data_IF_544511219788
#
_entry.id   IF_544511219788
#
_cell.length_a   1.000
_cell.length_b   1.000
_cell.length_c   1.000
_cell.angle_alpha   90.00
_cell.angle_beta   90.00
_cell.angle_gamma   90.00
#
_symmetry.space_group_name_H-M   'P 1'
#
loop_
_entity.id
_entity.type
_entity.pdbx_description
1 polymer ?
#
# COMPACT_ATOMS: atom_id res chain seq x y z
N UNK A 1 25.54 8.98 24.94
CA UNK A 1 24.35 10.22 24.46
C UNK A 1 24.49 10.24 22.45
N UNK A 2 26.10 10.55 22.37
CA UNK A 2 26.60 10.75 20.99
C UNK A 2 25.75 9.48 19.96
N UNK A 3 26.10 8.73 20.14
CA UNK A 3 25.41 7.12 19.45
C UNK A 3 23.82 7.28 18.97
N UNK A 4 23.27 7.87 19.69
CA UNK A 4 21.98 8.10 20.15
C UNK A 4 21.12 8.73 18.54
N UNK A 5 22.24 10.18 18.69
CA UNK A 5 22.02 11.40 17.95
C UNK A 5 22.43 10.32 16.01
N UNK A 6 23.44 9.76 16.00
CA UNK A 6 24.31 9.22 15.03
C UNK A 6 22.93 8.22 14.66
N UNK A 7 22.25 7.56 15.40
CA UNK A 7 21.19 6.26 15.08
C UNK A 7 20.47 7.12 14.88
N UNK A 8 20.14 7.96 15.41
CA UNK A 8 18.90 8.70 14.52
C UNK A 8 18.63 9.93 13.46
N UNK A 9 20.22 10.14 13.22
CA UNK A 9 20.56 10.67 11.76
C UNK A 9 20.27 9.40 10.82
N UNK A 10 20.94 8.19 11.07
CA UNK A 10 20.75 6.96 10.41
C UNK A 10 19.23 6.78 10.38
N UNK A 11 18.40 6.81 11.23
CA UNK A 11 17.05 6.62 11.73
C UNK A 11 16.26 7.19 10.30
N UNK A 12 16.34 8.68 10.38
CA UNK A 12 15.46 9.58 9.51
C UNK A 12 15.73 9.83 8.16
N UNK A 13 16.98 9.03 7.44
CA UNK A 13 17.28 8.70 5.79
C UNK A 13 16.74 7.17 5.54
N UNK A 14 16.96 6.11 6.53
CA UNK A 14 16.28 4.88 6.54
C UNK A 14 14.65 5.28 6.32
N UNK A 15 14.00 6.02 6.71
CA UNK A 15 12.55 5.87 7.09
C UNK A 15 11.85 7.15 5.73
N UNK A 16 13.32 7.84 5.61
CA UNK A 16 12.60 8.63 4.13
C UNK A 16 13.11 7.41 3.27
N UNK A 17 13.95 6.98 2.99
CA UNK A 17 13.96 5.94 1.75
C UNK A 17 13.10 4.72 1.52
N UNK A 18 12.49 4.28 2.85
CA UNK A 18 11.29 3.40 3.39
C UNK A 18 9.74 3.92 2.60
N UNK A 19 10.29 5.40 2.79
CA UNK A 19 8.66 6.27 1.89
C UNK A 19 8.99 6.34 0.49
N UNK A 20 10.23 6.60 0.00
CA UNK A 20 10.10 6.99 -1.16
C UNK A 20 10.13 6.09 -2.22
N UNK A 21 10.39 4.55 -1.49
CA UNK A 21 10.29 2.96 -2.12
C UNK A 21 8.78 3.08 -2.43
N UNK A 22 8.14 3.26 -1.67
CA UNK A 22 6.24 2.51 -1.57
C UNK A 22 5.71 3.56 -2.07
N UNK A 23 6.04 5.29 -2.08
CA UNK A 23 5.64 5.98 -2.65
C UNK A 23 5.85 5.91 -4.39
N UNK A 24 7.13 5.84 -4.51
CA UNK A 24 7.86 5.53 -6.22
C UNK A 24 6.54 3.75 -6.66
N UNK A 25 6.64 3.24 -6.36
CA UNK A 25 6.16 1.78 -6.30
C UNK A 25 4.29 2.23 -6.70
N UNK A 26 3.84 2.83 -6.08
CA UNK A 26 2.10 2.40 -6.14
C UNK A 26 1.48 3.64 -6.96
N UNK A 27 2.55 4.34 -7.82
CA UNK A 27 2.37 4.85 -9.13
C UNK A 27 1.12 5.92 -8.61
N UNK A 28 1.60 6.95 -8.07
CA UNK A 28 0.69 7.59 -7.33
C UNK A 28 0.77 9.00 -8.26
N UNK A 29 -0.70 9.69 -8.27
CA UNK A 29 -0.91 10.64 -8.66
C UNK A 29 0.28 12.33 -8.09
N UNK A 30 0.62 12.76 -8.79
CA UNK A 30 2.01 13.52 -8.41
C UNK A 30 1.56 14.83 -6.87
N UNK A 31 -0.13 14.78 -6.87
CA UNK A 31 -0.76 15.55 -6.21
C UNK A 31 -0.45 15.19 -4.85
N UNK A 32 -1.19 13.80 -4.88
CA UNK A 32 -1.22 12.78 -3.29
C UNK A 32 0.22 12.72 -3.49
N UNK A 33 1.11 12.22 -3.57
CA UNK A 33 2.86 12.19 -3.93
C UNK A 33 3.22 13.01 -2.21
N UNK A 34 2.96 14.47 -3.35
CA UNK A 34 3.43 16.02 -2.53
C UNK A 34 2.52 15.87 -1.09
N UNK A 35 1.29 15.54 -1.17
CA UNK A 35 0.49 15.83 0.30
C UNK A 35 0.97 14.69 1.37
N UNK A 36 1.53 13.78 0.86
CA UNK A 36 1.70 12.07 1.83
C UNK A 36 3.43 12.34 2.07
N UNK A 37 4.10 13.37 1.07
CA UNK A 37 5.82 13.67 1.62
C UNK A 37 5.43 15.15 2.52
N UNK A 38 4.58 15.69 3.04
CA UNK A 38 4.45 16.99 3.35
C UNK A 38 4.20 16.14 4.88
N UNK A 39 3.21 15.49 4.99
CA UNK A 39 2.83 14.76 6.15
C UNK A 39 4.15 14.71 6.75
N UNK A 40 4.49 13.33 6.04
CA UNK A 40 6.07 12.67 6.70
C UNK A 40 7.02 13.52 7.13
N UNK A 41 7.00 14.77 6.21
CA UNK A 41 7.99 16.11 6.86
C UNK A 41 7.62 16.61 8.13
N UNK A 42 6.09 16.91 8.86
CA UNK A 42 5.86 17.46 9.91
C UNK A 42 5.11 16.04 10.83
N UNK A 43 5.56 14.73 10.48
CA UNK A 43 5.89 13.99 11.36
C UNK A 43 6.84 13.31 11.99
N UNK A 44 7.91 13.97 11.13
CA UNK A 44 9.56 14.00 10.92
C UNK A 44 10.07 14.94 12.09
N UNK A 45 9.46 16.31 11.71
CA UNK A 45 10.11 17.45 12.53
C UNK A 45 9.46 17.73 14.24
N UNK A 46 8.03 17.34 14.06
CA UNK A 46 7.28 16.87 15.73
C UNK A 46 8.38 15.46 16.07
N UNK A 47 8.32 14.46 15.70
CA UNK A 47 9.30 13.28 16.07
C UNK A 47 10.58 14.18 16.23
N UNK A 48 11.21 14.63 15.82
CA UNK A 48 12.52 15.48 16.18
C UNK A 48 12.90 16.78 17.29
N UNK A 49 11.84 17.17 17.38
CA UNK A 49 11.41 18.28 18.18
C UNK A 49 11.49 17.68 19.77
N UNK A 50 10.66 16.40 20.03
CA UNK A 50 10.32 15.27 21.40
C UNK A 50 11.84 15.04 21.25
N UNK A 51 12.53 14.62 20.58
CA UNK A 51 13.85 13.52 20.84
C UNK A 51 14.79 14.42 21.05
N UNK A 52 14.92 15.75 20.54
CA UNK A 52 15.77 17.07 20.84
C UNK A 52 15.37 17.20 22.26
N UNK A 53 13.75 17.48 22.84
CA UNK A 53 13.87 17.52 24.42
C UNK A 53 14.08 16.67 25.07
N UNK A 54 13.95 15.59 24.68
CA UNK A 54 14.22 14.35 25.66
C UNK A 54 16.03 14.33 25.93
N UNK A 55 16.31 14.31 24.76
CA UNK A 55 17.76 14.23 24.99
C UNK A 55 18.76 15.12 25.28
N UNK A 56 18.71 16.83 25.33
CA UNK A 56 19.42 17.83 25.48
C UNK A 56 19.36 18.81 26.57
N UNK A 57 19.04 18.07 27.56
CA UNK A 57 18.65 18.12 28.87
C UNK A 57 20.31 18.71 29.31
N UNK A 58 20.75 19.85 28.95
CA UNK A 58 22.87 20.22 29.36
C UNK A 58 23.08 20.22 28.36
N UNK A 59 22.97 20.02 26.96
CA UNK A 59 23.79 19.96 25.57
C UNK A 59 23.89 20.82 24.55
N UNK A 60 25.14 21.29 24.19
CA UNK A 60 24.99 22.61 23.20
C UNK A 60 24.28 21.78 21.68
N UNK A 61 23.31 22.15 21.08
CA UNK A 61 22.34 22.18 20.45
C UNK A 61 23.47 21.44 18.99
N UNK A 62 24.60 22.58 18.69
CA UNK A 62 25.44 22.48 17.90
C UNK A 62 26.05 20.86 17.39
N UNK A 63 26.45 20.45 18.69
CA UNK A 63 27.21 18.96 18.16
C UNK A 63 26.15 18.18 18.03
N UNK A 64 25.07 18.39 18.46
CA UNK A 64 24.12 17.39 18.18
C UNK A 64 23.70 17.62 16.72
N UNK A 65 23.49 18.62 15.86
CA UNK A 65 23.05 18.37 14.54
C UNK A 65 24.32 17.61 13.81
N UNK A 66 25.67 18.08 14.44
CA UNK A 66 27.01 17.28 13.73
C UNK A 66 26.87 15.79 13.96
N UNK A 67 26.64 15.12 14.85
CA UNK A 67 26.62 13.84 14.83
C UNK A 67 25.29 13.31 14.16
N UNK A 68 24.34 14.07 13.99
CA UNK A 68 23.21 13.88 13.04
C UNK A 68 23.76 13.36 12.05
N UNK A 69 23.99 14.22 11.13
CA UNK A 69 24.67 14.62 9.83
C UNK A 69 25.89 13.74 9.60
N UNK A 70 26.48 13.19 10.40
CA UNK A 70 27.49 12.06 10.28
C UNK A 70 26.75 10.70 10.05
N UNK A 71 25.38 10.56 10.65
CA UNK A 71 25.00 9.74 11.22
C UNK A 71 24.26 9.37 9.65
N UNK A 72 23.84 10.41 8.54
CA UNK A 72 23.32 10.59 7.81
C UNK A 72 24.40 10.13 6.48
N UNK A 73 25.92 10.63 6.59
CA UNK A 73 26.71 10.01 5.99
C UNK A 73 26.76 8.62 5.51
N UNK A 74 27.25 8.27 7.48
CA UNK A 74 27.31 6.63 7.57
C UNK A 74 26.39 5.88 6.72
N UNK A 75 24.84 5.91 6.76
CA UNK A 75 24.29 5.57 5.90
C UNK A 75 24.51 5.24 5.09
N UNK A 76 24.42 6.57 3.85
CA UNK A 76 24.46 6.96 2.72
C UNK A 76 25.50 6.55 1.70
N UNK A 77 27.05 6.36 2.51
CA UNK A 77 27.99 6.04 1.92
C UNK A 77 27.85 3.96 2.50
N UNK A 78 27.44 4.09 3.07
CA UNK A 78 27.74 2.03 3.71
C UNK A 78 26.87 0.59 3.63
N UNK A 79 25.33 1.95 3.63
CA UNK A 79 23.91 0.98 4.05
C UNK A 79 23.41 1.16 3.33
N UNK A 80 23.25 2.12 2.59
CA UNK A 80 21.86 2.46 2.09
C UNK A 80 22.03 1.80 0.78
N UNK A 81 23.03 1.38 -0.18
CA UNK A 81 22.27 0.12 -1.45
C UNK A 81 22.11 -1.70 -0.94
N UNK A 82 22.63 -1.69 0.33
CA UNK A 82 22.30 -3.54 0.93
C UNK A 82 21.11 -3.08 1.44
N UNK A 83 20.46 -2.54 2.16
CA UNK A 83 18.96 -2.34 2.59
C UNK A 83 18.57 -1.73 1.36
N UNK A 84 18.28 -0.78 0.44
CA UNK A 84 17.69 -1.03 -0.22
C UNK A 84 17.27 -2.62 -1.04
N UNK A 85 18.14 -2.85 -1.34
CA UNK A 85 18.31 -4.82 -1.28
C UNK A 85 17.39 -5.31 -0.35
N UNK A 86 17.24 -5.07 0.66
CA UNK A 86 16.92 -6.42 1.65
C UNK A 86 15.52 -5.61 1.89
N UNK A 87 15.29 -4.35 1.68
CA UNK A 87 13.50 -3.61 1.35
C UNK A 87 13.19 -4.29 0.62
N UNK A 88 13.53 -4.28 -0.57
CA UNK A 88 12.87 -5.23 -2.06
C UNK A 88 12.55 -6.77 -1.45
N UNK A 89 13.34 -7.31 -0.74
CA UNK A 89 13.95 -8.90 -0.87
C UNK A 89 11.92 -9.29 0.33
N UNK A 90 12.34 -8.23 1.98
CA UNK A 90 11.63 -7.72 2.23
C UNK A 90 9.90 -7.78 2.21
N UNK A 91 9.78 -7.28 0.87
CA UNK A 91 8.01 -6.72 0.40
C UNK A 91 7.87 -8.07 -0.57
N UNK A 92 8.99 -9.03 -0.89
CA UNK A 92 8.34 -9.97 -1.64
C UNK A 92 8.11 -10.91 -0.88
N UNK A 93 8.77 -10.92 0.00
CA UNK A 93 8.22 -11.92 1.52
C UNK A 93 7.05 -11.65 1.97
N UNK A 94 6.84 -10.17 2.09
CA UNK A 94 5.88 -10.07 2.80
C UNK A 94 4.18 -10.08 2.02
N UNK A 95 4.38 -9.76 0.39
CA UNK A 95 3.49 -10.33 -0.14
C UNK A 95 3.19 -11.58 -0.61
N UNK A 96 3.96 -12.78 -0.78
CA UNK A 96 3.41 -13.59 -0.25
C UNK A 96 2.97 -14.54 0.95
N UNK A 97 3.10 -13.77 2.25
CA UNK A 97 2.55 -13.85 3.30
C UNK A 97 1.36 -13.30 3.64
N UNK A 98 1.19 -12.14 2.47
CA UNK A 98 -0.38 -11.55 2.55
C UNK A 98 -1.32 -12.49 1.81
N UNK A 99 -0.47 -12.96 0.85
CA UNK A 99 -1.47 -13.62 -0.39
C UNK A 99 -1.86 -14.63 0.43
N UNK A 100 -1.20 -15.38 1.12
CA UNK A 100 -1.39 -16.75 2.11
C UNK A 100 -2.45 -16.40 3.19
N UNK A 101 -2.35 -15.59 3.80
CA UNK A 101 -3.08 -14.54 4.95
C UNK A 101 -4.76 -14.55 4.55
N UNK A 102 -4.49 -13.95 3.31
CA UNK A 102 -6.01 -13.30 2.12
C UNK A 102 -6.33 -14.71 2.27
N UNK A 103 -5.51 -15.73 1.60
CA UNK A 103 -6.54 -17.06 1.77
C UNK A 103 -7.16 -17.61 2.62
N UNK A 104 -6.26 -17.47 3.15
CA UNK A 104 -6.87 -18.29 4.73
C UNK A 104 -8.16 -17.18 5.54
N UNK A 105 -8.18 -16.20 5.83
CA UNK A 105 -9.22 -14.98 5.86
C UNK A 105 -10.63 -15.51 4.91
N UNK A 106 -10.36 -15.60 3.44
CA UNK A 106 -11.25 -15.97 2.45
C UNK A 106 -12.07 -17.34 2.66
N UNK A 107 -11.24 -18.37 2.64
CA UNK A 107 -11.78 -20.15 3.43
C UNK A 107 -12.49 -19.71 4.98
N UNK A 108 -12.38 -18.67 5.64
CA UNK A 108 -12.61 -18.39 6.87
C UNK A 108 -13.95 -17.77 6.58
N UNK A 109 -13.90 -16.93 5.84
CA UNK A 109 -15.34 -15.71 6.12
C UNK A 109 -16.51 -16.53 4.59
N UNK A 110 -15.54 -17.52 3.83
CA UNK A 110 -16.44 -17.87 2.96
C UNK A 110 -16.38 -19.52 2.83
N UNK A 111 -16.73 -20.02 3.80
CA UNK A 111 -16.97 -21.50 3.76
C UNK A 111 -17.52 -22.13 2.00
N UNK A 112 -16.81 -23.02 2.09
CA UNK A 112 -17.12 -23.95 0.52
C UNK A 112 -18.48 -23.78 0.54
N UNK A 113 -19.78 -24.13 1.02
CA UNK A 113 -21.28 -24.74 1.13
C UNK A 113 -21.42 -22.87 0.81
N UNK A 114 -21.17 -22.06 1.30
CA UNK A 114 -21.87 -20.30 1.30
C UNK A 114 -21.32 -20.39 -0.69
N UNK A 115 -20.20 -20.94 -0.87
CA UNK A 115 -20.16 -21.16 -2.25
C UNK A 115 -20.78 -21.58 -3.51
N UNK A 116 -20.91 -22.71 -3.04
CA UNK A 116 -21.74 -23.70 -3.55
C UNK A 116 -23.62 -23.06 -4.03
N UNK A 117 -23.84 -22.12 -2.65
CA UNK A 117 -25.41 -21.86 -2.64
C UNK A 117 -25.42 -20.51 -3.36
N UNK A 118 -24.30 -20.13 -3.50
CA UNK A 118 -24.63 -18.86 -4.31
C UNK A 118 -23.95 -18.88 -5.75
N UNK A 119 -23.04 -19.72 -5.95
CA UNK A 119 -23.26 -20.85 -7.69
C UNK A 119 -24.83 -21.49 -8.19
N UNK A 120 -25.56 -22.16 -6.76
CA UNK A 120 -26.79 -22.41 -7.54
C UNK A 120 -27.20 -21.08 -7.99
N UNK A 121 -27.51 -20.26 -7.11
CA UNK A 121 -28.50 -18.99 -7.34
C UNK A 121 -28.01 -18.10 -8.09
N UNK A 122 -26.74 -18.19 -8.39
CA UNK A 122 -26.23 -17.32 -9.99
C UNK A 122 -26.98 -17.97 -11.15
N UNK A 123 -26.59 -19.21 -11.09
CA UNK A 123 -27.05 -20.41 -12.28
C UNK A 123 -28.20 -20.38 -12.89
N UNK A 124 -29.54 -20.23 -11.50
CA UNK A 124 -30.67 -19.90 -11.38
C UNK A 124 -31.43 -18.50 -12.34
N UNK A 125 -30.62 -17.14 -11.76
CA UNK A 125 -30.93 -16.04 -12.26
C UNK A 125 -30.17 -15.99 -13.88
N UNK A 126 -29.25 -16.41 -14.07
CA UNK A 126 -28.35 -16.86 -15.46
C UNK A 126 -29.73 -17.44 -16.41
N UNK A 127 -30.61 -18.43 -15.90
CA UNK A 127 -31.09 -19.10 -16.76
C UNK A 127 -32.51 -18.60 -16.68
N UNK A 128 -32.87 -17.87 -15.79
CA UNK A 128 -34.51 -16.83 -15.80
C UNK A 128 -33.55 -15.53 -17.27
N UNK A 129 -32.93 -15.00 -16.70
CA UNK A 129 -32.21 -13.97 -17.56
C UNK A 129 -32.43 -14.86 -19.48
N UNK A 130 -31.48 -15.19 -19.73
CA UNK A 130 -31.79 -16.10 -20.69
C UNK A 130 -32.88 -16.11 -21.33
N UNK A 131 -33.85 -17.12 -20.38
CA UNK A 131 -35.43 -16.92 -20.74
C UNK A 131 -36.01 -16.11 -21.38
N UNK A 132 -35.83 -15.07 -20.50
CA UNK A 132 -36.57 -14.05 -20.65
C UNK A 132 -35.95 -13.28 -22.05
N UNK A 133 -34.90 -12.75 -22.23
CA UNK A 133 -34.23 -12.39 -23.41
C UNK A 133 -34.30 -13.23 -24.46
N UNK A 134 -34.91 -14.77 -24.22
CA UNK A 134 -35.11 -15.33 -25.74
C UNK A 134 -36.48 -14.99 -25.76
N UNK A 135 -37.45 -15.02 -25.01
CA UNK A 135 -38.97 -14.15 -25.14
C UNK A 135 -38.95 -12.74 -25.83
N UNK A 136 -37.96 -11.94 -25.59
CA UNK A 136 -38.22 -10.18 -26.06
C UNK A 136 -38.03 -10.93 -27.35
N UNK A 137 -36.69 -11.66 -27.68
CA UNK A 137 -36.43 -11.63 -29.02
C UNK A 137 -37.44 -12.43 -29.91
N UNK A 138 -37.87 -13.32 -29.79
CA UNK A 138 -39.12 -14.17 -30.16
C UNK A 138 -40.23 -13.34 -30.29
N UNK A 139 -40.61 -12.31 -29.91
CA UNK A 139 -41.77 -11.22 -29.96
C UNK A 139 -41.44 -10.26 -31.08
N UNK A 140 -40.27 -10.29 -31.14
CA UNK A 140 -39.55 -8.89 -32.40
C UNK A 140 -39.94 -9.56 -33.51
N UNK A 141 -39.62 -10.74 -34.36
CA UNK A 141 -40.03 -11.78 -35.29
C UNK A 141 -41.31 -11.93 -36.04
N UNK A 142 -41.99 -10.80 -36.59
CA UNK A 142 -43.01 -10.49 -37.69
C UNK A 142 -44.60 -9.91 -37.03
N UNK A 143 -44.73 -8.82 -37.39
CA UNK A 143 -46.44 -8.30 -37.60
C UNK A 143 -46.57 -8.74 -38.71
N UNK A 144 -47.30 -9.38 -39.02
CA UNK A 144 -48.06 -10.09 -40.47
C UNK A 144 -48.79 -8.88 -41.22
N UNK A 145 -47.97 -8.02 -41.90
CA UNK A 145 -48.82 -6.71 -42.51
C UNK A 145 -48.13 -6.57 -43.39
N UNK A 146 -47.04 -6.63 -44.11
CA UNK A 146 -46.45 -5.99 -45.33
C UNK A 146 -46.37 -6.89 -46.32
N UNK A 147 -47.27 -7.82 -46.46
CA UNK A 147 -47.57 -8.70 -47.98
C UNK A 147 -48.76 -8.63 -48.79
N UNK A 148 -49.24 -7.65 -48.61
CA UNK A 148 -50.03 -6.76 -49.37
C UNK A 148 -50.36 -5.58 -49.60
N UNK A 149 -49.36 -4.92 -50.15
CA UNK A 149 -49.04 -3.27 -50.67
C UNK A 149 -47.93 -3.57 -51.95
#
# INVERSE_FOLDING_TARGET
>A
MIIYFILYGMFLIISYDILNYYLNKLVIRKLIYYLVEAIYWVVIIIISLLFMLRVTKGYIPLYTFLFFIVGIIIYLLYIQKSFLVDLKRFDLIFSKILVKIIKVIWNFIFPKEVFFSFKKLFKKIILKTKNAFKKIFQKKEIPPEINNM
#
